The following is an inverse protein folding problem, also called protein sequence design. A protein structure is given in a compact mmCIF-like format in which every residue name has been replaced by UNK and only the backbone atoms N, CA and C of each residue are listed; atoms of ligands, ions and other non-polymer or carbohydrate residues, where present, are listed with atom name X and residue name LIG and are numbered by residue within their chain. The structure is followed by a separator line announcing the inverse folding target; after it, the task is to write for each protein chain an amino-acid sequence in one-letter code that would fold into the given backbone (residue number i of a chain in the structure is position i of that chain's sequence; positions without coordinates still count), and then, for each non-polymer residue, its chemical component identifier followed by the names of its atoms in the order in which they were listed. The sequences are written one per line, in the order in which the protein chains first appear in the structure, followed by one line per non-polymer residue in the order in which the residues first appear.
data_IF_903140549548
#
_entry.id   IF_903140549548
#
_cell.length_a   1.000
_cell.length_b   1.000
_cell.length_c   1.000
_cell.angle_alpha   90.00
_cell.angle_beta   90.00
_cell.angle_gamma   90.00
#
_symmetry.space_group_name_H-M   'P 1'
#
loop_
_entity.id
_entity.type
_entity.pdbx_description
1 polymer ?
#
# COMPACT_ATOMS: atom_id res chain seq x y z
N UNK A 1 4.70 9.65 -42.08
CA UNK A 1 4.04 9.86 -43.03
C UNK A 1 3.51 8.78 -43.29
N UNK A 2 2.08 8.65 -43.33
CA UNK A 2 1.55 7.56 -43.57
C UNK A 2 1.31 6.22 -42.01
N UNK A 3 0.26 5.42 -42.19
CA UNK A 3 -1.33 6.11 -42.39
C UNK A 3 -1.41 5.01 -41.38
N UNK A 4 -3.02 5.84 -40.89
CA UNK A 4 -4.09 5.29 -40.27
C UNK A 4 -4.76 4.06 -40.43
N UNK A 5 -5.03 3.41 -39.23
CA UNK A 5 -6.00 2.52 -39.46
C UNK A 5 -6.56 2.30 -38.04
N UNK A 6 -7.63 3.08 -37.98
CA UNK A 6 -8.74 2.28 -37.14
C UNK A 6 -9.51 1.33 -37.79
N UNK A 7 -10.39 0.22 -37.11
CA UNK A 7 -10.63 -0.82 -37.16
C UNK A 7 -12.17 -0.75 -35.78
N UNK A 8 -13.06 -0.14 -35.64
CA UNK A 8 -14.11 -0.21 -35.00
C UNK A 8 -15.49 -1.86 -35.56
N UNK A 9 -15.65 -2.44 -34.90
CA UNK A 9 -16.57 -3.41 -35.30
C UNK A 9 -17.49 -3.86 -33.86
N UNK A 10 -18.69 -2.63 -34.20
CA UNK A 10 -19.74 -3.11 -33.32
C UNK A 10 -20.25 -4.21 -34.02
N UNK A 11 -21.60 -5.18 -33.55
CA UNK A 11 -22.30 -6.17 -34.36
C UNK A 11 -23.40 -6.44 -33.46
N UNK A 12 -24.35 -5.59 -33.78
CA UNK A 12 -25.90 -5.75 -32.64
C UNK A 12 -26.70 -6.87 -34.01
N UNK A 13 -27.82 -8.27 -33.07
CA UNK A 13 -28.74 -8.07 -33.41
C UNK A 13 -29.38 -9.57 -32.67
N UNK A 14 -30.60 -9.28 -32.11
CA UNK A 14 -31.40 -9.58 -31.68
C UNK A 14 -32.26 -11.22 -32.39
N UNK A 15 -32.94 -12.20 -31.53
CA UNK A 15 -33.56 -13.02 -32.19
C UNK A 15 -34.26 -14.31 -31.58
N UNK A 16 -34.89 -14.17 -30.56
CA UNK A 16 -36.38 -14.62 -30.02
C UNK A 16 -36.81 -16.33 -30.18
N UNK A 17 -37.12 -16.87 -28.86
CA UNK A 17 -38.12 -17.66 -28.83
C UNK A 17 -38.46 -19.46 -29.22
N UNK A 18 -38.92 -19.76 -27.96
CA UNK A 18 -39.90 -21.00 -28.31
C UNK A 18 -38.60 -22.39 -27.73
N UNK A 19 -39.68 -23.28 -27.17
CA UNK A 19 -39.87 -24.90 -27.00
C UNK A 19 -39.84 -25.39 -25.94
N UNK A 20 -40.67 -26.11 -25.69
CA UNK A 20 -41.30 -27.51 -25.08
C UNK A 20 -40.61 -27.93 -23.60
N UNK A 21 -41.66 -27.94 -22.71
CA UNK A 21 -41.81 -29.03 -21.80
C UNK A 21 -41.20 -30.23 -21.24
N UNK A 22 -40.81 -31.40 -20.29
CA UNK A 22 -40.17 -32.21 -20.13
C UNK A 22 -40.26 -32.63 -19.01
N UNK A 23 -41.23 -33.14 -17.68
CA UNK A 23 -40.49 -34.10 -16.15
C UNK A 23 -38.73 -34.98 -16.79
N UNK A 24 -38.57 -34.73 -15.74
CA UNK A 24 -37.21 -35.12 -15.41
C UNK A 24 -36.98 -35.61 -14.07
N UNK A 25 -37.20 -36.81 -13.53
CA UNK A 25 -37.07 -37.22 -12.05
C UNK A 25 -35.70 -37.80 -12.04
N UNK A 26 -34.55 -37.57 -11.79
CA UNK A 26 -33.36 -38.00 -11.61
C UNK A 26 -32.68 -37.69 -10.44
N UNK A 27 -32.97 -38.67 -9.36
CA UNK A 27 -32.27 -39.05 -8.02
C UNK A 27 -30.60 -38.91 -8.67
N UNK A 28 -30.01 -38.04 -8.09
CA UNK A 28 -28.33 -38.53 -8.40
C UNK A 28 -28.26 -39.00 -7.41
N UNK A 29 -27.00 -39.73 -7.42
CA UNK A 29 -26.15 -40.83 -6.22
C UNK A 29 -25.12 -39.93 -5.56
N UNK A 30 -24.65 -40.42 -4.27
CA UNK A 30 -24.42 -39.69 -2.93
C UNK A 30 -23.14 -39.60 -3.56
N UNK A 31 -22.59 -38.78 -3.17
CA UNK A 31 -21.01 -38.35 -2.94
C UNK A 31 -20.08 -38.57 -1.70
N UNK A 32 -19.55 -39.32 -2.17
CA UNK A 32 -18.37 -39.31 -0.59
C UNK A 32 -17.72 -38.15 -0.02
N UNK A 33 -17.79 -37.84 1.78
CA UNK A 33 -17.40 -37.41 2.50
C UNK A 33 -16.33 -36.78 2.60
N UNK A 34 -16.66 -35.29 2.57
CA UNK A 34 -15.86 -33.94 3.57
C UNK A 34 -15.86 -34.10 5.07
N UNK A 35 -14.54 -34.51 5.13
CA UNK A 35 -14.79 -33.89 7.01
C UNK A 35 -14.90 -32.90 7.04
N UNK A 36 -15.46 -31.96 7.93
CA UNK A 36 -15.26 -30.17 8.40
C UNK A 36 -13.93 -30.29 9.14
N UNK A 37 -12.94 -29.58 8.36
CA UNK A 37 -11.53 -29.30 8.84
C UNK A 37 -11.70 -27.63 9.11
N UNK A 38 -11.47 -27.59 10.57
CA UNK A 38 -11.25 -26.09 11.65
C UNK A 38 -10.74 -25.11 10.63
N UNK A 39 -11.30 -24.34 10.75
CA UNK A 39 -11.62 -22.76 10.52
C UNK A 39 -10.43 -22.40 11.69
N UNK A 40 -9.24 -22.53 11.66
CA UNK A 40 -8.25 -21.60 12.06
C UNK A 40 -8.15 -20.14 11.71
N UNK A 41 -8.42 -19.16 12.32
CA UNK A 41 -8.17 -17.39 12.37
C UNK A 41 -6.52 -17.48 11.87
N UNK A 42 -6.66 -16.45 11.15
CA UNK A 42 -5.33 -15.83 10.92
C UNK A 42 -4.31 -15.82 12.25
N UNK A 43 -3.61 -16.61 12.39
CA UNK A 43 -3.03 -15.80 14.00
C UNK A 43 -2.34 -14.41 13.10
N UNK A 44 -2.56 -13.27 13.91
CA UNK A 44 -1.55 -11.89 13.73
C UNK A 44 -0.42 -12.27 14.54
N UNK A 45 0.50 -12.20 13.59
CA UNK A 45 1.66 -12.12 14.04
C UNK A 45 2.67 -11.48 13.25
N UNK A 46 2.83 -9.97 13.67
CA UNK A 46 3.80 -9.14 13.63
C UNK A 46 3.25 -8.21 14.80
N UNK A 47 3.53 -8.38 16.22
CA UNK A 47 4.13 -7.21 16.71
C UNK A 47 5.76 -7.19 17.01
N UNK A 48 6.14 -6.44 16.48
CA UNK A 48 7.73 -6.18 16.10
C UNK A 48 7.96 -4.87 17.15
N UNK A 49 7.93 -5.10 18.49
CA UNK A 49 7.58 -3.49 18.94
C UNK A 49 9.40 -2.95 19.05
N UNK A 50 8.92 -2.46 17.73
CA UNK A 50 10.21 -1.26 18.15
C UNK A 50 9.74 -0.14 19.45
N UNK A 51 10.31 0.20 20.28
CA UNK A 51 9.68 1.20 20.99
C UNK A 51 9.85 2.77 20.43
N UNK A 52 8.62 2.78 20.03
CA UNK A 52 7.67 4.19 20.22
C UNK A 52 7.19 4.61 20.95
N UNK A 53 8.23 5.08 21.46
CA UNK A 53 7.79 6.59 22.56
C UNK A 53 6.44 7.28 22.15
N UNK A 54 5.11 6.56 22.65
CA UNK A 54 4.12 7.36 21.75
C UNK A 54 3.53 8.57 22.84
N UNK A 55 4.47 8.74 23.99
CA UNK A 55 4.15 10.09 24.51
C UNK A 55 4.26 11.12 24.14
N UNK A 56 5.69 11.82 23.04
CA UNK A 56 5.45 13.19 23.28
C UNK A 56 5.11 14.08 22.58
N UNK A 57 4.04 13.26 21.23
CA UNK A 57 3.50 13.93 19.94
C UNK A 57 4.92 13.97 19.11
N UNK A 58 5.69 12.58 18.90
CA UNK A 58 6.57 12.56 18.14
C UNK A 58 6.60 10.86 17.87
N UNK A 59 6.90 10.35 16.97
CA UNK A 59 7.44 9.14 16.65
C UNK A 59 8.75 9.02 16.17
N UNK A 60 9.66 7.95 17.08
CA UNK A 60 10.83 8.22 16.90
C UNK A 60 11.38 6.93 16.03
N UNK A 61 11.50 6.40 15.32
CA UNK A 61 12.19 5.37 14.50
C UNK A 61 13.89 5.27 14.56
N UNK A 62 14.52 4.98 15.70
CA UNK A 62 15.85 4.86 15.98
C UNK A 62 16.77 3.31 14.48
N UNK A 63 15.13 2.66 13.95
CA UNK A 63 16.04 1.73 13.04
C UNK A 63 15.90 1.73 11.95
N UNK A 64 16.07 3.22 11.05
CA UNK A 64 16.24 4.00 9.78
C UNK A 64 16.22 5.76 10.73
N UNK A 65 16.07 5.84 11.55
CA UNK A 65 16.96 7.29 11.93
C UNK A 65 16.51 8.62 11.45
N UNK A 66 15.18 8.46 12.07
CA UNK A 66 14.01 9.69 11.98
C UNK A 66 13.05 9.59 13.22
N UNK A 67 12.49 11.18 12.95
CA UNK A 67 11.94 11.61 13.95
C UNK A 67 10.24 12.07 13.11
N UNK A 68 9.11 11.75 13.62
CA UNK A 68 8.07 12.53 12.68
C UNK A 68 6.94 13.00 14.13
N UNK A 69 6.90 14.81 13.95
CA UNK A 69 6.24 15.26 14.58
C UNK A 69 4.50 14.81 13.92
N UNK A 70 3.83 14.59 15.15
CA UNK A 70 2.23 13.96 15.28
C UNK A 70 1.78 15.58 16.07
N UNK A 71 0.53 15.90 15.91
CA UNK A 71 -0.42 16.84 16.29
C UNK A 71 -1.37 15.73 17.65
N UNK A 72 -1.40 16.62 18.44
CA UNK A 72 -2.89 15.64 19.98
C UNK A 72 -3.76 14.84 18.80
N UNK A 73 -4.23 14.84 17.88
CA UNK A 73 -5.16 14.27 17.73
C UNK A 73 -4.13 12.52 17.17
N UNK A 74 -3.62 12.00 17.13
CA UNK A 74 -2.75 11.30 16.74
C UNK A 74 -2.03 10.80 18.17
N UNK A 75 -2.60 10.82 19.40
CA UNK A 75 -2.30 10.03 20.39
C UNK A 75 -2.81 8.96 20.69
N UNK A 76 -1.76 7.86 20.49
CA UNK A 76 -2.53 6.04 20.53
C UNK A 76 -2.00 5.73 19.17
N UNK A 77 -1.32 6.60 18.10
CA UNK A 77 -1.47 5.98 16.74
C UNK A 77 -0.85 4.59 16.61
N UNK A 78 -0.59 3.72 16.65
CA UNK A 78 0.12 2.17 15.66
C UNK A 78 1.42 2.70 14.53
N UNK A 79 1.86 1.70 14.73
CA UNK A 79 2.80 1.34 13.61
C UNK A 79 2.30 0.24 13.10
N UNK A 80 2.28 -0.09 11.34
CA UNK A 80 2.07 -0.93 10.70
C UNK A 80 3.10 -1.14 9.63
N UNK A 81 3.48 -2.23 9.61
CA UNK A 81 5.07 -2.05 8.86
C UNK A 81 4.77 -3.36 7.73
N UNK A 82 5.03 -2.91 6.26
CA UNK A 82 4.56 -3.32 5.29
C UNK A 82 5.88 -3.67 4.01
N UNK A 83 5.69 -4.12 3.26
CA UNK A 83 6.83 -3.66 1.89
C UNK A 83 6.09 -3.21 0.71
N UNK A 84 6.81 -2.42 0.17
CA UNK A 84 6.75 -1.71 -1.32
C UNK A 84 7.67 -2.80 -2.01
N UNK A 85 6.83 -2.68 -3.05
CA UNK A 85 7.93 -3.59 -4.35
C UNK A 85 8.02 -2.33 -5.48
N UNK A 86 9.14 -2.75 -6.25
CA UNK A 86 9.68 -1.93 -7.56
C UNK A 86 9.85 -2.84 -8.69
N UNK A 87 9.65 -2.05 -9.90
CA UNK A 87 9.64 -2.66 -11.05
C UNK A 87 10.91 -2.10 -11.53
N UNK A 88 11.52 -3.15 -12.90
CA UNK A 88 12.69 -2.25 -13.62
C UNK A 88 11.65 -2.56 -15.15
N UNK A 89 12.32 -1.77 -16.41
CA UNK A 89 11.93 -1.94 -17.62
C UNK A 89 12.53 -2.73 -18.20
N UNK A 90 13.91 -3.41 -17.61
CA UNK A 90 14.48 -4.53 -18.50
C UNK A 90 13.87 -6.17 -17.82
N UNK A 91 13.29 -6.11 -16.73
CA UNK A 91 12.46 -7.45 -15.99
C UNK A 91 11.05 -7.79 -16.61
N UNK A 92 11.39 -8.69 -17.53
CA UNK A 92 9.92 -9.70 -17.83
C UNK A 92 9.02 -10.18 -16.98
N UNK A 93 9.31 -9.91 -15.48
CA UNK A 93 9.01 -10.51 -13.78
C UNK A 93 9.75 -9.29 -13.17
N UNK A 94 8.66 -8.65 -12.19
CA UNK A 94 9.08 -7.99 -11.28
C UNK A 94 10.25 -8.67 -10.50
N UNK A 95 11.20 -7.65 -10.98
CA UNK A 95 12.82 -7.75 -10.76
C UNK A 95 12.99 -7.53 -8.81
N UNK A 96 12.28 -8.01 -8.01
CA UNK A 96 12.76 -8.83 -6.53
C UNK A 96 13.08 -7.09 -6.19
N UNK A 97 13.04 -5.90 -6.58
CA UNK A 97 13.63 -4.76 -5.15
C UNK A 97 12.19 -4.78 -4.88
N UNK A 98 12.83 -4.40 -3.12
CA UNK A 98 11.56 -4.32 -2.53
C UNK A 98 12.31 -3.50 -0.98
N UNK A 99 11.22 -2.75 0.00
CA UNK A 99 12.02 -1.77 0.48
C UNK A 99 11.01 -1.63 1.81
N UNK A 100 10.93 -1.15 2.90
CA UNK A 100 10.06 -0.79 4.08
C UNK A 100 8.96 -0.19 3.83
N UNK A 101 8.09 -0.10 3.88
CA UNK A 101 6.89 0.72 3.93
C UNK A 101 6.27 0.69 5.15
N UNK A 102 6.25 1.85 6.25
CA UNK A 102 5.50 2.29 7.62
C UNK A 102 4.72 2.96 7.52
N UNK A 103 3.34 2.62 8.01
CA UNK A 103 2.14 3.28 8.16
C UNK A 103 1.74 3.88 9.60
N UNK A 104 2.13 5.05 9.95
CA UNK A 104 1.90 5.96 11.05
C UNK A 104 -0.08 5.57 10.72
N UNK A 105 -0.31 4.61 11.72
CA UNK A 105 -2.28 4.80 11.89
C UNK A 105 -2.64 5.02 12.88
N UNK A 106 -4.26 5.74 12.02
CA UNK A 106 -4.68 6.78 13.36
C UNK A 106 -5.25 6.43 14.39
N UNK A 107 -5.44 6.97 15.13
CA UNK A 107 -5.81 6.13 16.58
C UNK A 107 -7.23 5.70 16.33
N UNK A 108 -8.05 6.37 15.61
CA UNK A 108 -9.33 6.04 15.15
C UNK A 108 -9.45 5.39 14.22
N UNK A 109 -8.63 4.64 13.24
CA UNK A 109 -8.98 3.30 12.68
C UNK A 109 -9.44 2.18 12.92
N UNK A 110 -10.70 1.72 12.31
CA UNK A 110 -10.71 0.57 12.12
C UNK A 110 -11.43 -0.34 10.73
N UNK A 111 -11.42 -1.30 10.88
CA UNK A 111 -11.77 -1.85 9.20
C UNK A 111 -13.14 -1.70 8.95
N UNK A 112 -13.90 -1.20 9.88
CA UNK A 112 -15.32 -0.90 9.30
C UNK A 112 -15.42 0.91 8.91
N UNK A 113 -14.30 1.19 9.68
CA UNK A 113 -14.16 2.92 9.48
C UNK A 113 -12.85 3.40 9.23
N UNK A 114 -12.49 2.90 7.85
CA UNK A 114 -10.99 3.34 7.54
C UNK A 114 -10.51 4.67 7.36
N UNK A 115 -9.68 5.01 7.96
CA UNK A 115 -9.08 6.03 8.00
C UNK A 115 -8.29 5.87 7.12
N UNK A 116 -7.34 7.83 7.10
CA UNK A 116 -5.81 7.90 6.34
C UNK A 116 -4.90 7.65 7.39
N UNK A 117 -4.05 6.51 6.81
CA UNK A 117 -2.64 6.66 7.83
C UNK A 117 -1.47 7.35 7.01
N UNK A 118 -0.44 7.43 8.02
CA UNK A 118 0.33 8.41 7.04
C UNK A 118 1.54 7.43 6.91
N UNK A 119 1.99 7.40 5.49
CA UNK A 119 2.79 6.13 4.76
C UNK A 119 3.87 6.96 4.77
N UNK A 120 4.80 6.24 4.91
CA UNK A 120 6.36 6.49 4.96
C UNK A 120 7.08 5.44 4.18
N UNK A 121 7.95 5.52 2.84
CA UNK A 121 8.51 4.57 2.30
C UNK A 121 10.12 4.67 2.45
N UNK A 122 10.40 3.82 2.82
CA UNK A 122 12.32 3.59 3.29
C UNK A 122 12.76 3.24 2.14
N UNK A 123 14.01 4.26 1.60
CA UNK A 123 14.53 3.65 0.49
C UNK A 123 16.11 4.12 0.99
N UNK A 124 17.17 3.30 -0.16
CA UNK A 124 18.31 3.24 0.30
C UNK A 124 18.84 4.32 -0.44
N UNK A 125 20.06 5.26 -0.35
CA UNK A 125 20.24 6.03 -1.33
C UNK A 125 20.41 5.84 -2.31
N UNK A 126 20.99 4.42 -2.60
CA UNK A 126 21.36 4.07 -4.53
C UNK A 126 19.76 3.55 -4.65
N UNK A 127 19.35 2.99 -3.95
CA UNK A 127 17.49 3.13 -4.63
C UNK A 127 16.76 3.92 -4.91
N UNK A 128 17.10 5.30 -4.23
CA UNK A 128 16.59 6.44 -4.53
C UNK A 128 16.90 6.92 -5.44
N UNK A 129 18.38 6.72 -5.73
CA UNK A 129 18.87 7.21 -7.06
C UNK A 129 18.71 7.01 -8.79
N UNK A 130 18.12 5.42 -8.45
CA UNK A 130 17.23 4.40 -9.14
C UNK A 130 16.32 5.37 -9.43
N UNK A 131 15.55 5.46 -8.54
CA UNK A 131 14.19 5.71 -9.06
C UNK A 131 14.26 6.98 -9.67
N UNK A 132 14.78 8.17 -9.27
CA UNK A 132 15.44 9.53 -10.03
C UNK A 132 15.87 9.45 -11.38
N UNK A 133 16.53 8.41 -11.69
CA UNK A 133 16.90 7.83 -13.08
C UNK A 133 15.76 7.22 -13.92
N UNK A 134 15.03 7.04 -13.30
CA UNK A 134 13.72 6.23 -14.09
C UNK A 134 14.07 4.55 -14.18
N UNK A 135 15.04 4.01 -13.83
CA UNK A 135 15.52 2.94 -13.93
C UNK A 135 14.59 2.00 -12.32
N UNK A 136 13.82 2.29 -11.73
CA UNK A 136 13.59 1.67 -10.65
C UNK A 136 11.70 2.49 -10.60
N UNK A 137 10.73 1.88 -10.59
CA UNK A 137 9.63 2.25 -10.94
C UNK A 137 8.79 1.66 -9.38
N UNK A 138 8.15 2.77 -8.36
CA UNK A 138 7.31 2.49 -7.25
C UNK A 138 5.91 2.49 -7.59
N UNK A 139 5.05 1.32 -7.19
CA UNK A 139 3.78 1.75 -7.87
C UNK A 139 3.53 1.82 -9.57
N UNK A 140 2.17 2.24 -9.35
CA UNK A 140 1.39 2.17 -10.63
C UNK A 140 1.34 3.36 -11.05
N UNK A 141 1.83 4.25 -10.47
CA UNK A 141 1.18 5.85 -10.75
C UNK A 141 2.39 6.73 -11.77
N UNK A 142 1.57 7.40 -12.47
CA UNK A 142 2.81 8.36 -13.64
C UNK A 142 3.80 9.15 -13.08
N UNK A 143 3.79 9.10 -11.83
CA UNK A 143 4.85 10.11 -10.81
C UNK A 143 5.33 9.14 -9.95
N UNK A 144 6.43 9.44 -9.81
CA UNK A 144 7.26 8.62 -8.43
C UNK A 144 6.79 9.23 -6.97
N UNK A 145 6.87 8.17 -5.65
CA UNK A 145 7.12 8.80 -4.80
C UNK A 145 7.92 9.93 -4.17
N UNK A 146 7.61 11.08 -3.06
CA UNK A 146 8.02 12.45 -3.50
C UNK A 146 8.65 12.01 -1.97
N UNK A 147 9.97 12.80 -2.37
CA UNK A 147 11.07 13.01 -0.84
C UNK A 147 10.53 13.85 0.41
N UNK A 148 10.10 13.22 1.87
CA UNK A 148 10.15 13.73 2.91
C UNK A 148 10.93 14.34 3.53
N UNK A 149 12.33 13.68 3.38
CA UNK A 149 13.78 13.98 4.07
C UNK A 149 14.34 12.99 3.98
N UNK A 150 16.15 13.11 4.27
CA UNK A 150 16.62 12.03 4.20
C UNK A 150 17.94 11.99 5.59
N UNK A 151 18.86 11.07 5.82
CA UNK A 151 19.70 11.25 6.51
C UNK A 151 21.20 10.35 5.74
N UNK A 152 22.22 9.93 6.43
CA UNK A 152 23.17 9.33 5.51
C UNK A 152 23.27 8.35 4.75
N UNK A 153 21.89 7.36 5.16
CA UNK A 153 21.80 5.89 5.20
C UNK A 153 20.32 5.68 4.17
N UNK A 154 19.53 7.18 4.26
CA UNK A 154 17.58 6.30 4.33
C UNK A 154 17.16 7.91 3.50
N UNK A 155 16.81 7.59 2.73
CA UNK A 155 15.60 8.53 1.74
C UNK A 155 14.23 8.05 2.14
N UNK A 156 13.07 8.91 3.10
CA UNK A 156 12.20 8.71 3.20
C UNK A 156 11.47 9.15 2.37
N UNK A 157 10.47 8.65 1.89
CA UNK A 157 9.31 9.37 0.88
C UNK A 157 8.01 8.90 1.41
N UNK A 158 6.82 9.71 0.10
CA UNK A 158 5.77 9.55 0.41
C UNK A 158 5.60 8.91 -0.89
N UNK A 159 4.26 7.78 -0.91
CA UNK A 159 3.81 7.36 -2.20
C UNK A 159 3.26 7.93 -3.16
N UNK A 160 3.64 7.51 -4.39
CA UNK A 160 2.26 8.71 -5.39
C UNK A 160 1.06 8.51 -4.93
N UNK A 161 0.19 9.42 -4.99
CA UNK A 161 -1.17 9.33 -5.02
C UNK A 161 -1.86 8.37 -3.59
N UNK A 162 -0.62 8.56 -2.17
CA UNK A 162 -1.17 8.20 -1.16
C UNK A 162 -2.76 8.54 -0.67
N UNK A 163 -3.58 9.51 -0.88
CA UNK A 163 -4.60 10.01 -0.72
C UNK A 163 -5.75 10.07 -1.68
N UNK A 164 -5.24 9.32 -3.10
CA UNK A 164 -6.08 9.39 -4.18
C UNK A 164 -7.39 9.39 -3.92
N UNK A 165 -8.08 7.97 -3.55
CA UNK A 165 -9.38 7.60 -2.70
C UNK A 165 -10.15 8.56 -1.72
N UNK A 166 -9.25 10.07 -1.44
CA UNK A 166 -9.88 10.83 -0.80
C UNK A 166 -10.98 10.21 0.84
N UNK A 167 -9.65 9.15 1.40
CA UNK A 167 -10.13 8.70 2.47
C UNK A 167 -10.39 9.35 3.88
N UNK A 168 -11.28 9.03 4.53
CA UNK A 168 -11.53 10.16 5.75
C UNK A 168 -10.26 10.47 6.57
N UNK A 169 -10.28 11.64 7.06
CA UNK A 169 -8.94 12.35 7.66
C UNK A 169 -7.90 12.33 6.50
N UNK A 170 -8.02 12.45 5.37
CA UNK A 170 -6.64 12.81 4.05
C UNK A 170 -6.27 14.32 4.33
N UNK A 171 -7.37 15.23 4.78
CA UNK A 171 -7.22 16.71 4.88
C UNK A 171 -6.34 17.11 6.25
N UNK A 172 -6.44 15.88 6.74
CA UNK A 172 -5.21 16.30 8.28
C UNK A 172 -4.17 15.97 7.90
N UNK A 173 -4.06 14.32 7.35
CA UNK A 173 -2.65 14.09 7.03
C UNK A 173 -2.30 15.07 5.95
N UNK A 174 -2.79 15.75 4.71
CA UNK A 174 -1.88 16.89 4.62
C UNK A 174 -2.04 18.27 4.81
N UNK A 175 -2.53 18.45 5.47
CA UNK A 175 -1.80 19.56 6.73
C UNK A 175 -0.88 19.11 7.76
N UNK A 176 -0.53 18.02 8.09
CA UNK A 176 0.63 16.98 8.75
C UNK A 176 1.70 17.28 8.12
N UNK A 177 1.85 16.72 7.01
CA UNK A 177 2.54 16.64 5.79
C UNK A 177 3.07 18.07 5.14
N UNK A 178 2.06 19.31 5.32
CA UNK A 178 2.74 20.78 4.78
C UNK A 178 3.48 21.32 5.84
N UNK A 179 3.07 20.72 7.11
CA UNK A 179 4.03 21.29 8.24
C UNK A 179 5.87 21.03 8.25
N UNK A 180 6.05 19.60 7.07
CA UNK A 180 7.30 19.41 7.32
C UNK A 180 7.29 18.54 7.96
N UNK A 181 6.59 17.44 9.25
CA UNK A 181 6.63 17.11 9.89
C UNK A 181 8.22 15.84 10.72
N UNK A 182 8.61 16.02 9.56
CA UNK A 182 9.86 14.75 9.26
C UNK A 182 11.00 15.08 9.55
N UNK A 183 12.04 14.93 10.73
CA UNK A 183 13.19 15.24 10.64
C UNK A 183 14.05 13.84 10.78
N UNK A 184 15.14 13.89 10.26
CA UNK A 184 16.28 13.07 9.63
C UNK A 184 17.42 13.23 10.80
N UNK A 185 17.42 11.99 11.52
CA UNK A 185 18.76 11.85 12.57
C UNK A 185 19.65 11.03 12.27
N UNK A 186 21.04 10.88 12.91
CA UNK A 186 22.03 10.14 12.33
C UNK A 186 22.14 8.96 13.63
N UNK A 187 21.54 9.11 14.50
CA UNK A 187 21.19 8.06 15.78
C UNK A 187 20.54 7.31 14.83
N UNK A 188 21.40 5.82 15.26
CA UNK A 188 20.70 4.23 14.39
C UNK A 188 20.73 3.52 15.78
N UNK A 189 20.03 3.01 15.95
CA UNK A 189 19.96 1.83 16.66
C UNK A 189 21.10 0.58 16.29
N UNK A 190 21.70 0.18 16.98
CA UNK A 190 22.96 -0.75 16.80
C UNK A 190 22.69 -1.89 17.15
#
# INVERSE_FOLDING_TARGET
MKKVLLFLTMLALMGVGYGCTGVGNATSPPQPSETPAEEQAPQDDATDTTDADAGDGTYRNADYGFDFALPDSWKGYTIVVDEWEGTTLEATESSGTKGPLLSIRHPEWTAEAPRQDIPIMIFTTEQWDRIQDDELHVGAAPSGPSELGRNSKYVFALPARYNYAFPTGYEEVESILADHPLTATEDFQD
#
